data_IF_917964169809
#
_entry.id   IF_917964169809
#
_cell.length_a   1.000
_cell.length_b   1.000
_cell.length_c   1.000
_cell.angle_alpha   90.00
_cell.angle_beta   90.00
_cell.angle_gamma   90.00
#
_symmetry.space_group_name_H-M   'P 1'
#
loop_
_entity.id
_entity.type
_entity.pdbx_description
1 polymer ?
#
# COMPACT_ATOMS: atom_id res chain seq x y z
N UNK A 1 -32.06 -31.01 -65.97
CA UNK A 1 -31.23 -30.69 -64.80
C UNK A 1 -30.41 -29.91 -65.22
N UNK A 2 -30.44 -28.69 -63.91
CA UNK A 2 -29.26 -28.01 -64.10
C UNK A 2 -29.50 -27.32 -62.47
N UNK A 3 -28.72 -28.13 -61.58
CA UNK A 3 -28.59 -27.33 -60.42
C UNK A 3 -28.30 -25.73 -60.54
N UNK A 4 -28.43 -24.66 -59.93
CA UNK A 4 -27.67 -23.64 -59.38
C UNK A 4 -28.16 -22.68 -58.27
N UNK A 5 -27.32 -22.33 -57.22
CA UNK A 5 -27.02 -22.62 -55.44
C UNK A 5 -27.34 -20.79 -55.76
N UNK A 6 -28.34 -20.70 -54.25
CA UNK A 6 -28.01 -19.44 -53.31
C UNK A 6 -28.54 -19.90 -52.33
N UNK A 7 -27.02 -19.62 -51.39
CA UNK A 7 -27.05 -18.99 -50.05
C UNK A 7 -27.34 -20.01 -48.56
N UNK A 8 -26.42 -20.58 -48.39
CA UNK A 8 -25.86 -20.33 -46.58
C UNK A 8 -25.52 -19.27 -46.36
N UNK A 9 -26.10 -18.99 -45.19
CA UNK A 9 -25.56 -18.09 -44.55
C UNK A 9 -26.99 -17.26 -43.32
N UNK A 10 -27.21 -17.98 -42.28
CA UNK A 10 -28.35 -17.47 -41.39
C UNK A 10 -27.20 -17.99 -39.96
N UNK A 11 -27.14 -19.07 -40.32
CA UNK A 11 -26.70 -19.68 -38.74
C UNK A 11 -25.32 -19.41 -38.05
N UNK A 12 -24.89 -18.05 -38.15
CA UNK A 12 -23.55 -17.99 -36.77
C UNK A 12 -23.78 -16.64 -36.29
N UNK A 13 -24.76 -15.90 -36.95
CA UNK A 13 -24.90 -14.00 -36.04
C UNK A 13 -25.47 -13.95 -34.93
N UNK A 14 -26.53 -15.13 -34.51
CA UNK A 14 -27.28 -14.91 -33.58
C UNK A 14 -26.32 -15.18 -32.04
N UNK A 15 -25.65 -16.25 -32.13
CA UNK A 15 -24.50 -16.04 -30.81
C UNK A 15 -23.64 -15.25 -30.46
N UNK A 16 -22.89 -14.81 -31.22
CA UNK A 16 -21.78 -13.59 -31.24
C UNK A 16 -22.54 -12.02 -30.83
N UNK A 17 -24.03 -11.78 -31.50
CA UNK A 17 -24.54 -10.53 -30.88
C UNK A 17 -25.12 -10.91 -29.24
N UNK A 18 -25.60 -11.97 -28.77
CA UNK A 18 -25.74 -12.11 -27.54
C UNK A 18 -24.65 -12.23 -26.80
N UNK A 19 -23.18 -12.87 -27.17
CA UNK A 19 -22.21 -12.59 -26.41
C UNK A 19 -21.93 -11.28 -25.96
N UNK A 20 -22.20 -10.48 -27.06
CA UNK A 20 -21.75 -8.91 -26.56
C UNK A 20 -22.39 -8.46 -26.02
N UNK A 21 -24.14 -8.57 -26.15
CA UNK A 21 -24.45 -8.00 -25.23
C UNK A 21 -24.81 -8.01 -24.00
N UNK A 22 -24.29 -9.65 -23.36
CA UNK A 22 -23.99 -10.04 -22.11
C UNK A 22 -22.80 -9.53 -21.62
N UNK A 23 -21.60 -9.23 -22.47
CA UNK A 23 -20.41 -9.22 -22.29
C UNK A 23 -20.78 -7.12 -21.70
N UNK A 24 -21.80 -6.28 -22.71
CA UNK A 24 -21.69 -5.01 -22.87
C UNK A 24 -22.47 -5.03 -21.13
N UNK A 25 -23.54 -5.62 -20.94
CA UNK A 25 -24.38 -5.47 -19.44
C UNK A 25 -23.46 -6.13 -18.81
N UNK A 26 -23.28 -6.83 -18.61
CA UNK A 26 -21.60 -7.09 -17.43
C UNK A 26 -21.16 -6.09 -17.11
N UNK A 27 -20.51 -5.34 -18.51
CA UNK A 27 -19.09 -4.26 -18.34
C UNK A 27 -20.24 -3.06 -17.69
N UNK A 28 -21.64 -2.65 -18.16
CA UNK A 28 -22.40 -1.84 -17.66
C UNK A 28 -22.88 -1.95 -16.28
N UNK A 29 -22.87 -3.17 -15.49
CA UNK A 29 -23.00 -3.50 -14.11
C UNK A 29 -22.24 -3.17 -13.54
N UNK A 30 -21.02 -3.76 -13.71
CA UNK A 30 -19.37 -3.31 -13.09
C UNK A 30 -19.37 -1.83 -13.19
N UNK A 31 -19.71 -0.49 -13.83
CA UNK A 31 -19.77 0.68 -14.27
C UNK A 31 -20.56 1.00 -12.77
N UNK A 32 -21.77 0.73 -12.92
CA UNK A 32 -23.05 1.00 -12.06
C UNK A 32 -22.78 0.63 -11.04
N UNK A 33 -22.08 -0.36 -10.61
CA UNK A 33 -22.00 -1.27 -9.17
C UNK A 33 -20.26 -0.55 -8.53
N UNK A 34 -19.35 0.23 -9.27
CA UNK A 34 -18.45 0.98 -8.35
C UNK A 34 -18.95 2.03 -8.72
N UNK A 35 -20.03 2.82 -9.32
CA UNK A 35 -20.46 4.12 -9.03
C UNK A 35 -21.71 4.25 -7.45
N UNK A 36 -21.75 2.70 -7.31
CA UNK A 36 -22.69 3.01 -5.94
C UNK A 36 -22.06 2.76 -4.68
N UNK A 37 -20.83 2.05 -5.11
CA UNK A 37 -19.68 1.91 -4.06
C UNK A 37 -18.63 3.17 -3.64
N UNK A 38 -18.31 3.96 -4.88
CA UNK A 38 -18.38 5.07 -4.39
C UNK A 38 -19.35 6.32 -3.69
N UNK A 39 -20.33 5.58 -4.15
CA UNK A 39 -21.46 7.16 -3.25
C UNK A 39 -21.27 6.37 -1.77
N UNK A 40 -21.31 5.55 -1.34
CA UNK A 40 -21.30 5.02 -0.14
C UNK A 40 -19.99 5.15 0.40
N UNK A 41 -19.07 5.17 -0.28
CA UNK A 41 -17.82 5.63 0.65
C UNK A 41 -17.80 7.03 0.82
N UNK A 42 -18.25 7.80 0.34
CA UNK A 42 -18.46 9.62 0.04
C UNK A 42 -19.40 9.56 1.31
N UNK A 43 -20.41 8.86 1.52
CA UNK A 43 -21.42 9.37 2.39
C UNK A 43 -20.99 8.89 3.96
N UNK A 44 -20.22 7.74 4.09
CA UNK A 44 -19.21 7.06 4.98
C UNK A 44 -18.54 8.18 5.56
N UNK A 45 -17.50 8.64 4.36
CA UNK A 45 -16.62 9.89 4.96
C UNK A 45 -17.42 10.88 5.37
N UNK A 46 -18.46 11.95 4.54
CA UNK A 46 -19.60 12.87 5.22
C UNK A 46 -19.77 12.45 6.66
N UNK A 47 -20.23 11.14 6.76
CA UNK A 47 -20.39 10.96 8.65
C UNK A 47 -19.52 10.98 9.47
N UNK A 48 -18.18 10.66 8.99
CA UNK A 48 -17.34 10.42 9.53
C UNK A 48 -16.59 11.83 10.01
N UNK A 49 -16.66 12.98 8.85
CA UNK A 49 -15.80 13.98 8.84
C UNK A 49 -16.65 14.85 8.78
N UNK A 50 -17.30 16.07 9.41
CA UNK A 50 -17.51 17.29 9.39
C UNK A 50 -17.44 18.19 8.34
N UNK A 51 -16.29 18.29 8.11
CA UNK A 51 -15.67 19.01 6.62
C UNK A 51 -14.71 18.09 5.89
N UNK A 52 -14.36 17.69 4.69
CA UNK A 52 -14.05 17.55 4.23
C UNK A 52 -12.15 18.45 4.01
N UNK A 53 -12.47 19.90 4.27
CA UNK A 53 -11.53 20.96 4.26
C UNK A 53 -10.15 20.16 5.21
N UNK A 54 -11.10 20.15 6.47
CA UNK A 54 -10.41 19.97 7.71
C UNK A 54 -9.62 19.22 7.82
N UNK A 55 -9.63 18.31 6.90
CA UNK A 55 -8.32 16.89 6.73
C UNK A 55 -7.14 17.29 5.79
N UNK A 56 -6.72 18.44 5.99
CA UNK A 56 -5.62 18.16 4.73
C UNK A 56 -4.18 18.22 5.42
N UNK A 57 -4.38 18.36 6.57
CA UNK A 57 -2.83 17.88 7.12
C UNK A 57 -2.89 16.68 8.27
N UNK A 58 -2.37 15.47 7.55
CA UNK A 58 -2.27 14.57 8.89
C UNK A 58 -1.58 14.87 10.42
N UNK A 59 -1.94 14.40 11.41
CA UNK A 59 -1.67 15.40 12.83
C UNK A 59 -0.41 14.25 12.96
N UNK A 60 -0.04 13.36 12.45
CA UNK A 60 1.21 13.20 12.82
C UNK A 60 2.17 13.52 12.01
N UNK A 61 1.87 14.20 10.76
CA UNK A 61 2.92 14.28 9.38
C UNK A 61 4.14 14.30 10.03
N UNK A 62 4.38 15.75 10.91
CA UNK A 62 5.73 15.81 11.39
C UNK A 62 6.73 14.80 12.04
N UNK A 63 6.18 13.67 12.96
CA UNK A 63 6.68 12.78 13.33
C UNK A 63 7.07 11.23 12.12
N UNK A 64 6.15 11.28 11.24
CA UNK A 64 6.18 10.43 10.55
C UNK A 64 7.47 11.07 9.20
N UNK A 65 7.64 12.39 9.24
CA UNK A 65 8.77 13.12 8.34
C UNK A 65 9.81 12.43 9.22
N UNK A 66 10.41 13.09 10.53
CA UNK A 66 11.38 12.10 11.33
C UNK A 66 11.70 11.31 10.92
N UNK A 67 10.39 10.03 11.65
CA UNK A 67 10.29 8.86 10.91
C UNK A 67 11.61 8.00 9.70
N UNK A 68 10.81 8.73 8.75
CA UNK A 68 11.29 8.59 7.54
C UNK A 68 12.62 9.04 7.46
N UNK A 69 13.26 10.47 7.15
CA UNK A 69 14.49 10.42 7.74
C UNK A 69 15.28 10.11 8.54
N UNK A 70 15.27 9.51 9.68
CA UNK A 70 15.87 8.73 10.32
C UNK A 70 16.41 7.13 9.43
N UNK A 71 14.97 6.61 9.08
CA UNK A 71 15.04 5.64 8.30
C UNK A 71 15.88 5.23 7.01
N UNK A 72 15.82 6.69 6.03
CA UNK A 72 16.83 7.06 5.08
C UNK A 72 18.24 6.98 5.98
N UNK A 73 18.51 7.71 6.65
CA UNK A 73 19.94 7.36 7.56
C UNK A 73 20.87 5.94 7.44
N UNK A 74 19.49 5.26 7.89
CA UNK A 74 19.54 3.81 8.23
C UNK A 74 20.53 3.41 7.20
N UNK A 75 19.12 3.09 6.33
CA UNK A 75 19.06 2.59 4.88
C UNK A 75 20.11 2.85 4.04
N UNK A 76 20.94 4.37 3.92
CA UNK A 76 22.01 4.73 3.50
C UNK A 76 23.18 4.22 4.00
N UNK A 77 23.19 4.33 5.72
CA UNK A 77 24.63 3.68 6.62
C UNK A 77 25.03 2.16 6.41
N UNK A 78 23.82 1.51 6.01
CA UNK A 78 24.07 0.29 5.96
C UNK A 78 23.79 -0.26 4.60
N UNK A 79 23.52 0.10 3.64
CA UNK A 79 23.73 -0.13 2.36
C UNK A 79 22.42 -0.86 2.04
N UNK A 80 21.46 -0.99 2.34
CA UNK A 80 19.91 -1.42 2.29
C UNK A 80 19.32 -0.40 1.44
N UNK A 81 18.66 -1.18 0.21
CA UNK A 81 18.08 -0.64 -0.84
C UNK A 81 16.33 -1.16 -0.22
N UNK A 82 16.06 -0.03 -0.87
CA UNK A 82 14.11 -0.22 -0.19
C UNK A 82 13.43 0.42 -0.96
N UNK A 83 11.96 0.61 -1.28
CA UNK A 83 11.50 1.60 -1.56
C UNK A 83 9.86 2.36 -1.00
N UNK A 84 9.41 3.51 -0.89
CA UNK A 84 8.29 3.40 -0.11
C UNK A 84 7.27 2.64 -0.55
N UNK A 85 6.12 2.12 0.10
CA UNK A 85 5.12 0.95 -0.22
C UNK A 85 3.52 1.71 0.02
N UNK A 86 2.41 1.09 -0.03
CA UNK A 86 1.16 0.74 0.20
C UNK A 86 0.27 2.47 0.72
N UNK A 87 0.08 2.64 1.60
CA UNK A 87 -0.64 4.01 1.86
C UNK A 87 0.63 5.43 1.56
N UNK A 88 1.64 5.26 1.90
CA UNK A 88 2.87 6.56 1.66
C UNK A 88 3.11 6.32 0.01
N UNK A 89 3.58 5.18 -0.30
CA UNK A 89 3.41 5.41 -1.93
C UNK A 89 2.15 5.79 -2.49
N UNK A 90 0.85 5.90 -1.72
CA UNK A 90 -0.04 6.37 -2.54
C UNK A 90 -0.39 7.56 -2.40
N UNK A 91 -0.08 8.45 -1.01
CA UNK A 91 -0.02 9.58 -0.67
C UNK A 91 1.33 10.33 -1.38
N UNK A 92 2.43 9.49 -1.35
CA UNK A 92 3.51 10.44 -2.58
C UNK A 92 2.83 10.93 -4.03
N UNK A 93 2.21 9.31 -4.21
CA UNK A 93 1.60 9.54 -5.78
C UNK A 93 0.68 10.78 -6.30
N UNK A 94 -0.49 10.56 -5.11
CA UNK A 94 -1.33 12.01 -5.28
C UNK A 94 -0.80 13.30 -5.13
N UNK A 95 -0.06 13.35 -3.66
CA UNK A 95 0.23 14.98 -3.68
C UNK A 95 1.88 15.18 -3.07
N UNK A 96 2.60 13.89 -3.01
CA UNK A 96 3.91 13.85 -2.27
C UNK A 96 3.75 13.67 -0.40
N UNK A 97 2.63 13.76 0.10
CA UNK A 97 2.35 13.81 1.64
C UNK A 97 1.46 12.31 1.93
N UNK A 98 1.80 12.59 3.57
CA UNK A 98 1.20 11.38 4.09
C UNK A 98 -0.62 11.59 4.01
N UNK A 99 -1.19 10.70 3.49
CA UNK A 99 -2.29 10.41 3.33
C UNK A 99 -3.04 10.79 4.89
N UNK A 100 -4.00 11.76 4.63
CA UNK A 100 -4.50 12.52 6.57
C UNK A 100 -4.98 11.56 7.55
N UNK A 101 -5.04 10.72 7.09
CA UNK A 101 -5.47 9.52 7.85
C UNK A 101 -4.80 8.23 8.48
N UNK A 102 -3.64 8.19 7.35
CA UNK A 102 -2.84 7.55 7.67
C UNK A 102 -2.25 7.36 8.89
N UNK A 103 -1.69 5.91 9.58
CA UNK A 103 -1.00 5.90 10.58
C UNK A 103 0.06 5.42 11.33
N UNK A 104 0.42 5.25 10.00
CA UNK A 104 1.91 4.95 9.69
C UNK A 104 2.73 5.34 8.51
N UNK A 105 3.77 4.99 8.28
CA UNK A 105 4.85 5.03 7.29
C UNK A 105 5.32 3.36 6.44
N UNK A 106 5.07 3.11 5.20
CA UNK A 106 5.54 2.15 4.67
C UNK A 106 5.89 1.62 3.89
N UNK A 107 7.55 1.29 4.12
CA UNK A 107 8.23 0.55 3.03
C UNK A 107 8.78 -0.47 2.92
N UNK A 108 9.23 -0.71 1.69
CA UNK A 108 9.45 -2.04 1.27
C UNK A 108 10.73 -2.71 0.55
N UNK A 109 11.40 -3.77 1.19
CA UNK A 109 12.83 -4.27 0.52
C UNK A 109 12.93 -5.73 0.32
N UNK A 110 14.13 -6.09 -0.78
CA UNK A 110 14.17 -7.38 -0.52
C UNK A 110 14.64 -8.39 0.50
N UNK A 111 13.97 -9.31 0.80
CA UNK A 111 13.66 -10.64 2.33
C UNK A 111 15.78 -10.78 2.09
N UNK A 112 15.90 -10.82 1.18
CA UNK A 112 17.70 -11.21 1.65
C UNK A 112 18.71 -10.33 2.45
N UNK A 113 17.26 -9.32 2.66
CA UNK A 113 18.48 -8.17 3.55
C UNK A 113 18.13 -8.35 4.58
N UNK A 114 17.77 -9.32 5.35
CA UNK A 114 17.09 -8.96 6.54
C UNK A 114 18.23 -9.90 7.89
N UNK A 115 19.46 -10.02 7.52
CA UNK A 115 20.63 -10.42 7.86
C UNK A 115 20.98 -8.86 8.13
N UNK A 116 20.84 -7.90 7.62
CA UNK A 116 21.36 -6.32 8.15
C UNK A 116 20.41 -6.14 8.96
N UNK A 117 19.68 -6.51 8.78
CA UNK A 117 18.31 -5.78 9.87
C UNK A 117 18.88 -6.11 10.73
N UNK A 118 19.12 -7.35 11.10
CA UNK A 118 19.31 -7.85 12.39
C UNK A 118 20.92 -7.62 13.32
N UNK A 119 21.61 -7.14 12.34
CA UNK A 119 23.02 -6.42 12.47
C UNK A 119 22.70 -5.25 13.93
N UNK A 120 21.73 -4.30 12.77
CA UNK A 120 21.44 -2.96 13.61
C UNK A 120 19.83 -2.81 14.27
N UNK A 121 19.43 -4.46 14.58
CA UNK A 121 18.33 -4.09 15.59
C UNK A 121 18.62 -3.17 16.99
N UNK A 122 17.91 -2.45 17.79
CA UNK A 122 18.34 -2.38 18.79
C UNK A 122 17.48 -3.37 19.64
N UNK A 123 18.31 -3.50 21.30
CA UNK A 123 17.50 -4.57 22.26
C UNK A 123 15.78 -3.88 22.62
N UNK A 124 14.94 -4.91 22.86
CA UNK A 124 13.72 -4.65 23.43
C UNK A 124 13.35 -4.27 24.66
N UNK A 125 13.97 -3.76 25.03
CA UNK A 125 14.30 -3.43 26.36
C UNK A 125 13.32 -2.06 26.99
N UNK A 126 12.74 -1.22 26.19
CA UNK A 126 12.35 -0.09 26.58
C UNK A 126 10.37 -0.14 26.67
N UNK A 127 10.28 1.33 26.81
CA UNK A 127 8.70 0.85 27.29
C UNK A 127 7.67 1.95 26.05
N UNK A 128 6.98 1.86 25.35
CA UNK A 128 6.63 2.71 24.26
C UNK A 128 6.59 3.80 24.90
N UNK A 129 6.37 4.97 24.34
CA UNK A 129 6.05 6.17 24.92
C UNK A 129 7.09 7.19 25.81
N UNK A 130 7.59 6.34 26.36
CA UNK A 130 7.98 6.71 27.51
C UNK A 130 9.89 7.32 27.44
N UNK A 131 10.28 7.30 26.04
CA UNK A 131 11.45 7.78 25.68
C UNK A 131 11.37 8.43 24.03
N UNK A 132 12.22 9.55 23.72
CA UNK A 132 12.09 10.24 22.53
C UNK A 132 13.42 9.43 21.62
N UNK A 133 13.77 8.33 21.70
CA UNK A 133 14.68 7.68 21.10
C UNK A 133 14.35 7.23 19.75
N UNK A 134 15.07 6.54 18.98
CA UNK A 134 14.33 5.82 17.62
C UNK A 134 15.11 4.47 18.31
N UNK A 135 13.57 3.62 18.29
CA UNK A 135 13.99 2.04 18.50
C UNK A 135 13.63 1.46 17.09
N UNK A 136 14.79 0.57 16.67
CA UNK A 136 14.88 -0.50 15.72
C UNK A 136 14.35 -2.16 15.93
N UNK A 137 13.43 -2.27 15.59
CA UNK A 137 13.00 -3.64 15.86
C UNK A 137 13.00 -4.50 15.06
N UNK A 138 13.84 -5.94 14.85
CA UNK A 138 13.13 -6.73 13.82
C UNK A 138 12.15 -8.03 14.47
N UNK A 139 11.37 -8.48 13.76
CA UNK A 139 10.63 -9.74 13.93
C UNK A 139 11.43 -11.05 14.09
N UNK A 140 11.84 -11.43 15.28
CA UNK A 140 12.76 -12.41 15.66
C UNK A 140 12.50 -13.75 15.04
N UNK A 141 11.14 -14.09 14.14
CA UNK A 141 10.84 -15.15 13.61
C UNK A 141 10.37 -15.38 12.43
N UNK A 142 11.22 -14.09 11.32
CA UNK A 142 10.84 -14.52 10.03
C UNK A 142 11.22 -15.13 9.31
N UNK A 143 12.41 -15.45 9.85
CA UNK A 143 13.08 -16.86 8.88
C UNK A 143 13.00 -18.02 9.77
N UNK A 144 11.81 -18.11 10.47
CA UNK A 144 11.84 -19.30 11.34
C UNK A 144 10.64 -20.25 10.73
N UNK A 145 10.62 -21.66 10.68
CA UNK A 145 9.74 -22.76 10.39
C UNK A 145 8.39 -22.73 10.86
N UNK A 146 7.48 -21.34 11.23
CA UNK A 146 6.87 -21.10 12.24
C UNK A 146 5.73 -20.15 12.04
N UNK A 147 4.71 -20.39 12.10
CA UNK A 147 4.19 -18.67 12.42
C UNK A 147 4.70 -17.80 13.39
N UNK A 148 5.08 -16.80 12.57
CA UNK A 148 5.35 -15.53 13.45
C UNK A 148 4.80 -15.11 14.66
N UNK A 149 5.86 -15.11 16.33
CA UNK A 149 4.92 -15.04 17.62
C UNK A 149 4.77 -13.00 17.55
N UNK A 150 4.50 -12.77 18.30
CA UNK A 150 4.02 -11.19 18.38
C UNK A 150 4.65 -11.49 20.07
N UNK A 151 6.35 -9.91 19.84
CA UNK A 151 7.32 -9.64 20.57
C UNK A 151 7.10 -8.45 21.55
N UNK A 152 7.11 -7.97 22.81
CA UNK A 152 7.08 -7.16 23.05
C UNK A 152 7.63 -5.73 22.93
N UNK A 153 7.86 -4.55 23.18
CA UNK A 153 9.25 -3.94 23.57
C UNK A 153 9.66 -4.49 24.78
N UNK A 154 9.78 -5.06 25.58
CA UNK A 154 10.37 -5.65 26.78
C UNK A 154 10.79 -7.34 26.04
N UNK A 155 10.33 -7.67 24.91
CA UNK A 155 11.15 -9.11 24.41
C UNK A 155 10.38 -9.79 25.03
N UNK A 156 9.49 -10.08 25.22
CA UNK A 156 8.53 -10.98 25.61
C UNK A 156 7.29 -11.28 24.73
N UNK A 157 7.15 -12.62 24.49
CA UNK A 157 5.75 -13.04 23.42
C UNK A 157 4.21 -12.61 24.21
N UNK A 158 3.39 -12.27 23.51
CA UNK A 158 2.29 -11.68 23.94
C UNK A 158 1.31 -12.23 22.97
N UNK A 159 -0.28 -12.06 24.03
CA UNK A 159 -1.32 -12.43 22.86
C UNK A 159 -1.84 -10.64 22.28
N UNK A 160 -1.45 -10.54 20.71
CA UNK A 160 -2.32 -9.76 20.46
C UNK A 160 -1.30 -8.13 20.10
N UNK A 161 -1.64 -7.19 20.42
CA UNK A 161 -0.81 -6.07 20.25
C UNK A 161 -0.50 -4.92 20.95
N UNK A 162 -0.30 -5.39 22.32
CA UNK A 162 0.03 -4.38 23.24
C UNK A 162 0.88 -2.71 23.02
N UNK A 163 1.47 -3.31 22.16
CA UNK A 163 2.49 -2.05 21.90
C UNK A 163 2.51 -2.44 20.09
N UNK A 164 3.76 -1.33 19.71
CA UNK A 164 4.26 -1.53 18.84
C UNK A 164 5.24 -2.22 18.19
N UNK A 165 5.97 -3.16 19.30
CA UNK A 165 6.84 -3.91 19.07
C UNK A 165 6.32 -5.41 19.01
N UNK A 166 5.54 -5.28 18.88
CA UNK A 166 4.46 -6.73 19.19
C UNK A 166 3.20 -6.62 17.51
N UNK A 167 3.96 -6.52 16.57
CA UNK A 167 3.86 -6.71 14.92
C UNK A 167 4.19 -8.28 14.84
N UNK A 168 3.02 -8.30 13.66
CA UNK A 168 3.12 -9.64 12.98
C UNK A 168 2.64 -8.83 11.26
N UNK A 169 3.88 -9.67 10.15
CA UNK A 169 3.70 -8.98 8.68
C UNK A 169 4.92 -8.56 8.21
N UNK A 170 5.01 -7.00 8.83
CA UNK A 170 6.42 -6.51 8.93
C UNK A 170 7.50 -7.30 9.31
N UNK A 171 8.47 -7.66 8.65
CA UNK A 171 9.80 -8.00 8.90
C UNK A 171 11.16 -7.35 10.00
N UNK A 172 10.58 -5.48 9.89
CA UNK A 172 11.10 -4.56 10.82
C UNK A 172 10.62 -3.96 11.43
N UNK A 173 10.09 -3.17 12.28
CA UNK A 173 9.87 -1.53 12.63
C UNK A 173 10.77 -0.48 13.47
N UNK A 174 10.66 0.74 12.67
CA UNK A 174 11.59 1.73 13.54
C UNK A 174 10.52 2.72 14.45
N UNK A 175 10.51 2.54 15.52
CA UNK A 175 9.91 3.73 16.44
C UNK A 175 10.46 4.28 17.35
N UNK A 176 9.73 5.69 17.10
CA UNK A 176 9.74 6.74 18.21
C UNK A 176 8.24 6.87 18.61
N UNK A 177 8.54 6.87 19.96
CA UNK A 177 7.34 7.59 21.02
C UNK A 177 6.20 6.65 20.83
N UNK A 178 4.99 6.94 19.96
CA UNK A 178 3.90 5.71 19.44
C UNK A 178 4.01 5.33 17.96
N UNK A 179 4.80 6.41 17.07
CA UNK A 179 5.00 6.22 15.96
C UNK A 179 5.45 5.74 15.14
N UNK A 180 5.62 4.94 13.88
CA UNK A 180 6.76 3.93 13.51
C UNK A 180 7.08 3.94 12.22
N UNK A 181 7.96 3.60 11.28
CA UNK A 181 7.91 3.17 10.04
C UNK A 181 7.83 1.56 9.72
N UNK A 182 6.74 0.65 9.57
CA UNK A 182 6.83 -0.49 8.82
C UNK A 182 7.65 -0.99 7.57
N UNK A 183 8.61 -2.35 7.93
CA UNK A 183 9.56 -2.27 6.65
C UNK A 183 8.95 -3.47 6.58
N UNK A 184 8.81 -4.12 5.74
CA UNK A 184 8.03 -5.10 4.71
C UNK A 184 9.54 -6.06 3.82
N UNK A 185 8.98 -7.46 3.66
CA UNK A 185 9.72 -8.03 3.23
C UNK A 185 9.68 -8.69 1.83
N UNK A 186 10.04 -8.58 0.82
CA UNK A 186 9.76 -8.95 -0.21
C UNK A 186 10.24 -10.58 -0.89
N UNK A 187 10.20 -10.99 -0.89
CA UNK A 187 10.61 -12.75 -0.87
C UNK A 187 10.93 -12.59 -2.78
N UNK A 188 12.21 -12.78 -3.65
CA UNK A 188 12.42 -12.55 -4.85
C UNK A 188 12.77 -13.98 -5.73
N UNK A 189 12.18 -14.18 -6.80
CA UNK A 189 12.16 -15.22 -7.33
C UNK A 189 12.25 -14.94 -8.55
N UNK A 190 13.25 -14.98 -9.07
CA UNK A 190 13.36 -14.47 -10.74
C UNK A 190 13.07 -13.19 -11.14
N UNK A 191 12.38 -12.78 -11.41
CA UNK A 191 11.73 -12.10 -12.08
C UNK A 191 10.66 -11.36 -11.39
N UNK A 192 9.96 -12.23 -10.78
CA UNK A 192 9.14 -11.86 -9.60
C UNK A 192 9.23 -11.47 -8.27
N UNK A 193 8.32 -10.72 -7.49
CA UNK A 193 8.49 -10.56 -6.17
C UNK A 193 7.20 -10.75 -5.76
N UNK A 194 7.11 -11.55 -4.48
CA UNK A 194 6.01 -11.77 -3.25
C UNK A 194 6.27 -10.76 -1.88
N UNK A 195 5.49 -10.46 -1.95
CA UNK A 195 4.33 -9.44 -0.47
C UNK A 195 3.89 -10.61 -0.08
N UNK A 196 4.00 -11.31 1.00
CA UNK A 196 3.55 -12.20 2.50
C UNK A 196 2.21 -11.94 2.74
N UNK A 197 2.21 -10.59 2.92
CA UNK A 197 1.17 -10.39 4.36
C UNK A 197 0.14 -9.43 3.34
N UNK A 198 -0.21 -9.50 2.13
CA UNK A 198 -1.40 -8.53 1.47
C UNK A 198 -1.41 -9.55 0.02
N UNK A 199 -0.42 -10.30 0.13
CA UNK A 199 -0.75 -11.65 -0.78
C UNK A 199 -0.42 -11.21 -2.51
N UNK A 200 0.53 -10.65 -2.47
CA UNK A 200 0.76 -9.53 -4.00
C UNK A 200 1.81 -10.18 -4.46
N UNK A 201 1.95 -9.99 -5.86
CA UNK A 201 3.03 -10.56 -6.51
C UNK A 201 3.34 -9.31 -7.43
N UNK A 202 4.25 -8.64 -7.26
CA UNK A 202 5.20 -7.98 -8.74
C UNK A 202 6.17 -7.83 -9.51
N UNK A 203 6.56 -7.68 -10.76
CA UNK A 203 7.73 -8.01 -11.09
C UNK A 203 8.74 -6.76 -10.34
N UNK A 204 10.00 -7.46 -10.10
CA UNK A 204 10.72 -7.00 -9.33
C UNK A 204 11.40 -5.45 -10.34
N UNK A 205 11.88 -5.37 -11.51
CA UNK A 205 11.86 -4.34 -12.29
C UNK A 205 10.83 -3.02 -12.35
N UNK A 206 9.32 -3.31 -11.95
CA UNK A 206 8.38 -2.51 -11.48
C UNK A 206 9.27 -1.87 -10.02
N UNK A 207 9.74 -2.70 -9.60
CA UNK A 207 10.10 -2.02 -8.12
C UNK A 207 11.48 -1.51 -7.81
N UNK A 208 12.77 -2.57 -8.30
CA UNK A 208 14.03 -2.36 -8.51
C UNK A 208 14.71 -2.17 -9.77
N UNK A 209 15.55 -1.63 -9.63
CA UNK A 209 16.21 -0.33 -8.44
C UNK A 209 15.23 0.52 -8.11
N UNK A 210 15.05 1.17 -6.58
CA UNK A 210 14.37 2.04 -6.66
C UNK A 210 14.93 3.85 -7.27
N UNK A 211 14.18 4.85 -7.60
CA UNK A 211 14.60 6.13 -8.22
C UNK A 211 13.87 6.71 -7.00
N UNK A 212 15.06 8.00 -7.17
CA UNK A 212 14.71 9.40 -6.35
C UNK A 212 13.26 10.08 -6.75
N UNK A 213 12.93 9.75 -5.37
CA UNK A 213 11.50 10.52 -5.11
C UNK A 213 11.39 11.73 -3.75
N UNK A 214 10.32 11.97 -3.51
CA UNK A 214 10.28 13.12 -2.25
C UNK A 214 8.84 12.60 -1.73
N UNK A 215 8.68 12.66 -0.97
CA UNK A 215 7.56 12.29 0.50
C UNK A 215 7.78 12.89 1.59
N UNK A 216 6.80 13.46 1.97
CA UNK A 216 6.55 14.93 3.03
C UNK A 216 7.86 15.50 2.98
N UNK A 217 8.36 15.91 2.04
CA UNK A 217 9.93 16.94 2.17
C UNK A 217 11.03 16.06 2.30
N UNK A 218 10.82 14.62 2.46
CA UNK A 218 12.12 13.71 2.74
C UNK A 218 12.98 13.19 1.21
N UNK A 219 13.98 13.69 1.27
CA UNK A 219 13.99 12.83 -0.27
C UNK A 219 14.64 11.38 -0.27
N UNK A 220 13.52 10.31 -0.52
CA UNK A 220 13.68 8.90 -0.32
C UNK A 220 13.43 7.86 -1.76
N UNK A 221 13.62 7.10 -1.62
CA UNK A 221 13.01 5.97 -2.85
C UNK A 221 11.82 5.74 -3.36
N UNK A 222 11.46 5.55 -4.64
CA UNK A 222 9.93 5.03 -5.18
C UNK A 222 10.21 3.81 -5.98
N UNK A 223 9.49 3.23 -5.98
CA UNK A 223 9.37 2.23 -7.49
C UNK A 223 9.28 2.21 -8.46
N UNK A 224 9.89 1.59 -9.77
CA UNK A 224 10.32 2.58 -11.25
C UNK A 224 8.83 2.82 -11.49
N UNK A 225 7.89 1.72 -11.37
CA UNK A 225 6.62 2.14 -11.88
C UNK A 225 5.62 2.23 -10.55
N UNK A 226 5.91 3.13 -10.20
CA UNK A 226 4.66 3.46 -8.89
C UNK A 226 3.31 3.24 -9.37
N UNK A 227 2.56 3.68 -10.14
CA UNK A 227 1.34 3.42 -10.93
C UNK A 227 0.59 1.96 -10.50
N UNK A 228 1.90 0.82 -11.43
CA UNK A 228 1.42 0.02 -11.57
C UNK A 228 2.06 -0.94 -10.17
N UNK A 229 2.64 -0.79 -9.30
CA UNK A 229 2.72 -1.34 -7.99
C UNK A 229 1.65 -1.15 -7.25
N UNK A 230 0.99 0.43 -7.27
CA UNK A 230 0.21 0.63 -6.88
C UNK A 230 -1.27 0.03 -6.74
N UNK A 231 -1.38 0.25 -8.30
CA UNK A 231 -2.81 -0.97 -8.92
C UNK A 231 -2.81 -2.18 -8.61
N UNK A 232 -1.34 -2.92 -8.11
CA UNK A 232 -1.30 -4.34 -7.65
C UNK A 232 -2.10 -4.48 -6.07
N UNK A 233 -1.37 -3.54 -5.32
CA UNK A 233 -1.78 -2.89 -4.09
C UNK A 233 -3.44 -2.70 -4.12
N UNK A 234 -3.80 -2.00 -4.61
CA UNK A 234 -5.35 -1.61 -3.94
C UNK A 234 -6.25 -1.87 -5.32
N UNK A 235 -6.08 -2.33 -6.89
CA UNK A 235 -6.65 -2.38 -8.05
C UNK A 235 -7.08 -1.26 -9.03
N UNK A 236 -7.49 -0.02 -8.03
CA UNK A 236 -7.64 0.74 -8.86
C UNK A 236 -7.49 2.12 -7.04
N UNK A 237 -6.33 3.49 -7.81
CA UNK A 237 -5.46 4.12 -7.04
C UNK A 237 -6.68 5.31 -7.11
N UNK A 238 -7.33 5.83 -8.08
CA UNK A 238 -8.51 6.95 -8.12
C UNK A 238 -9.06 7.02 -6.64
N UNK A 239 -9.43 8.30 -6.66
CA UNK A 239 -10.12 8.75 -5.48
C UNK A 239 -11.39 8.90 -5.60
N UNK A 240 -11.61 7.86 -4.48
CA UNK A 240 -13.87 7.61 -5.02
C UNK A 240 -14.42 9.06 -4.62
N UNK A 241 -13.52 10.13 -3.57
CA UNK A 241 -14.08 11.28 -3.64
C UNK A 241 -13.06 12.65 -3.72
N UNK A 242 -14.00 13.34 -3.77
CA UNK A 242 -13.43 14.43 -3.72
C UNK A 242 -14.49 15.92 -3.14
N UNK A 243 -13.27 17.07 -1.98
CA UNK A 243 -13.89 17.05 -1.53
C UNK A 243 -14.26 18.76 -2.11
N UNK A 244 -15.46 19.08 -2.17
CA UNK A 244 -16.13 20.60 -2.43
C UNK A 244 -16.79 21.11 -1.81
N UNK A 245 -16.50 22.31 -0.98
CA UNK A 245 -17.13 23.02 -0.06
C UNK A 245 -17.38 22.41 1.05
N UNK A 246 -16.57 21.66 1.64
CA UNK A 246 -16.60 21.14 2.94
C UNK A 246 -17.05 19.75 3.08
N UNK A 247 -17.60 19.33 1.44
CA UNK A 247 -18.40 17.25 1.46
C UNK A 247 -17.48 17.15 0.54
N UNK A 248 -17.10 16.10 0.72
CA UNK A 248 -16.65 14.70 0.11
C UNK A 248 -17.85 14.14 -0.96
N UNK A 249 -17.50 14.38 -2.42
CA UNK A 249 -18.46 14.21 -3.35
C UNK A 249 -18.06 13.04 -4.47
N UNK A 250 -18.66 12.24 -4.74
CA UNK A 250 -18.25 11.30 -5.87
C UNK A 250 -17.75 12.01 -7.41
N UNK A 251 -16.30 11.55 -7.06
CA UNK A 251 -15.59 12.26 -8.41
C UNK A 251 -16.37 12.23 -9.93
N UNK A 252 -16.99 13.47 -10.43
CA UNK A 252 -18.00 13.00 -11.50
C UNK A 252 -16.77 13.17 -13.09
N UNK A 253 -16.66 12.19 -13.49
CA UNK A 253 -16.42 11.71 -14.48
C UNK A 253 -16.51 11.98 -16.24
N UNK A 254 -17.83 13.10 -16.12
CA UNK A 254 -18.78 13.52 -16.87
C UNK A 254 -18.26 15.08 -16.84
N UNK A 255 -17.02 15.62 -17.28
CA UNK A 255 -17.29 16.93 -17.32
C UNK A 255 -17.17 16.86 -19.01
N UNK A 256 -18.86 17.65 -19.48
CA UNK A 256 -19.01 18.16 -20.71
C UNK A 256 -18.21 18.78 -20.79
#
# INVERSE_FOLDING_TARGET
MVFCARRAKVFIYLGLTSIILIYIAYNIYLIIAARIERKEICEKLNNKYKKCDSLKINPQRAIFQELLREWVKIAVRNNISYVLSSGSLLGQYRNGDVIPWDIDVDVILQDTLFSKLEKITTPRTFTQGADSAFHFVVQPEYTGPSQMRRWNCNGQVVIGQPDHCSFIGPIARLIKGFDFVDIFGLKVEGNFAYEGYEKKYFRVDDIFPGKDCFFMEVKTKCPQNVKKVLETFFHSIRQPCICINGTWKVESWWKF
#
